data_IF_854932314161
#
_entry.id   IF_854932314161
#
_cell.length_a   1.000
_cell.length_b   1.000
_cell.length_c   1.000
_cell.angle_alpha   90.00
_cell.angle_beta   90.00
_cell.angle_gamma   90.00
#
_symmetry.space_group_name_H-M   'P 1'
#
loop_
_entity.id
_entity.type
_entity.pdbx_description
1 polymer ?
#
# COMPACT_ATOMS: atom_id res chain seq x y z
N UNK A 1 -5.35 -40.31 -46.86
CA UNK A 1 -5.16 -39.40 -48.17
C UNK A 1 -3.66 -38.22 -47.38
N UNK A 2 -3.13 -37.64 -48.49
CA UNK A 2 -2.04 -37.11 -48.54
C UNK A 2 -1.83 -35.92 -47.27
N UNK A 3 -0.51 -36.07 -46.23
CA UNK A 3 0.74 -35.96 -46.46
C UNK A 3 0.71 -34.36 -46.46
N UNK A 4 1.84 -33.78 -45.79
CA UNK A 4 3.02 -32.78 -45.76
C UNK A 4 2.79 -32.06 -44.26
N UNK A 5 4.82 -32.60 -43.88
CA UNK A 5 5.62 -31.50 -42.69
C UNK A 5 5.85 -30.13 -43.45
N UNK A 6 6.47 -28.84 -42.70
CA UNK A 6 7.16 -28.31 -43.21
C UNK A 6 7.15 -26.71 -42.07
N UNK A 7 8.56 -26.58 -41.96
CA UNK A 7 9.18 -25.63 -41.96
C UNK A 7 8.94 -24.15 -41.07
N UNK A 8 9.19 -24.05 -39.71
CA UNK A 8 10.99 -23.55 -40.11
C UNK A 8 10.66 -22.18 -40.14
N UNK A 9 10.65 -21.16 -39.68
CA UNK A 9 10.75 -19.78 -39.56
C UNK A 9 11.73 -18.76 -38.52
N UNK A 10 12.72 -18.38 -38.84
CA UNK A 10 13.47 -18.10 -37.63
C UNK A 10 13.39 -16.39 -38.18
N UNK A 11 12.67 -15.68 -37.35
CA UNK A 11 13.00 -14.40 -37.72
C UNK A 11 13.59 -13.48 -36.97
N UNK A 12 14.79 -13.71 -37.63
CA UNK A 12 16.16 -12.43 -37.16
C UNK A 12 15.63 -11.19 -37.52
N UNK A 13 14.50 -10.40 -37.20
CA UNK A 13 14.41 -9.00 -37.52
C UNK A 13 15.47 -8.46 -36.85
N UNK A 14 16.57 -8.38 -37.77
CA UNK A 14 17.91 -7.51 -37.74
C UNK A 14 16.62 -6.14 -37.59
N UNK A 15 17.11 -5.49 -36.39
CA UNK A 15 16.27 -3.83 -36.70
C UNK A 15 17.68 -3.11 -37.02
N UNK A 16 17.73 -2.68 -38.56
CA UNK A 16 18.40 -2.02 -38.82
C UNK A 16 18.34 -0.64 -38.68
N UNK A 17 19.48 0.21 -37.80
CA UNK A 17 19.90 1.27 -37.11
C UNK A 17 20.09 1.83 -38.31
N UNK A 18 19.04 2.98 -38.94
CA UNK A 18 19.23 3.87 -39.94
C UNK A 18 18.65 5.27 -39.25
N UNK A 19 19.39 6.16 -39.06
CA UNK A 19 19.62 7.72 -38.43
C UNK A 19 18.59 8.60 -38.67
N UNK A 20 17.95 9.32 -37.51
CA UNK A 20 17.49 10.64 -37.64
C UNK A 20 17.36 10.57 -36.11
N UNK A 21 17.36 12.09 -36.22
CA UNK A 21 17.53 12.79 -34.72
C UNK A 21 16.18 13.11 -34.19
N UNK A 22 15.78 12.50 -32.88
CA UNK A 22 14.52 12.87 -32.11
C UNK A 22 15.84 12.20 -30.63
N UNK A 23 15.85 13.58 -30.03
CA UNK A 23 15.56 14.05 -28.34
C UNK A 23 14.40 13.31 -28.57
N UNK A 24 14.05 12.69 -28.12
CA UNK A 24 12.89 11.60 -27.64
C UNK A 24 12.93 12.12 -26.17
N UNK A 25 12.69 13.13 -25.39
CA UNK A 25 12.65 12.85 -23.53
C UNK A 25 11.87 11.97 -22.88
N UNK A 26 12.32 11.03 -23.31
CA UNK A 26 11.04 10.18 -23.24
C UNK A 26 11.03 10.35 -21.11
N UNK A 27 9.72 10.82 -20.83
CA UNK A 27 9.73 11.17 -19.75
C UNK A 27 8.98 9.49 -19.19
N UNK A 28 10.76 8.69 -18.94
CA UNK A 28 10.77 7.66 -17.69
C UNK A 28 9.21 8.31 -16.80
N UNK A 29 8.31 7.25 -17.16
CA UNK A 29 7.08 7.32 -16.40
C UNK A 29 7.79 7.04 -14.79
N UNK A 30 7.38 8.88 -13.96
CA UNK A 30 8.30 8.16 -12.43
C UNK A 30 7.62 6.85 -12.24
N UNK A 31 8.36 6.03 -11.99
CA UNK A 31 8.45 5.06 -10.96
C UNK A 31 8.17 5.22 -9.65
N UNK A 32 7.00 5.58 -9.04
CA UNK A 32 6.31 5.72 -7.84
C UNK A 32 7.05 5.09 -6.80
N UNK A 33 8.30 5.43 -6.55
CA UNK A 33 8.87 4.21 -5.67
C UNK A 33 7.91 4.08 -4.44
N UNK A 34 6.95 2.97 -4.02
CA UNK A 34 6.01 3.05 -2.78
C UNK A 34 7.08 2.94 -1.45
N UNK A 35 6.49 3.59 -0.71
CA UNK A 35 7.04 4.43 0.55
C UNK A 35 7.40 2.98 1.52
N UNK A 36 8.23 2.59 2.65
CA UNK A 36 7.94 1.45 3.15
C UNK A 36 6.69 1.43 4.38
N UNK A 37 6.06 2.80 4.50
CA UNK A 37 4.64 2.60 5.05
C UNK A 37 3.94 1.92 4.09
N UNK A 38 3.94 2.16 2.96
CA UNK A 38 2.72 1.39 1.93
C UNK A 38 2.71 -0.11 1.84
N UNK A 39 4.12 -0.46 1.96
CA UNK A 39 4.42 -1.59 1.72
C UNK A 39 3.98 -2.50 3.36
N UNK A 40 4.26 -2.13 3.91
CA UNK A 40 4.02 -1.96 5.86
C UNK A 40 2.70 -2.18 5.78
N UNK A 41 1.80 -1.44 5.64
CA UNK A 41 0.40 -1.40 5.86
C UNK A 41 -0.47 -2.36 4.84
N UNK A 42 0.36 -2.23 3.60
CA UNK A 42 -0.57 -3.60 2.69
C UNK A 42 0.10 -4.98 2.97
N UNK A 43 0.99 -5.07 3.53
CA UNK A 43 1.22 -6.45 4.31
C UNK A 43 0.20 -6.34 5.17
N UNK A 44 -0.13 -5.26 6.46
CA UNK A 44 -0.82 -5.73 7.66
C UNK A 44 -2.02 -5.79 7.19
N UNK A 45 -2.64 -4.99 6.28
CA UNK A 45 -4.01 -5.27 5.95
C UNK A 45 -4.32 -6.52 5.10
N UNK A 46 -3.56 -7.56 4.82
CA UNK A 46 -3.62 -8.45 4.36
C UNK A 46 -3.42 -9.60 5.42
N UNK A 47 -3.03 -9.75 6.40
CA UNK A 47 -2.15 -10.55 7.49
C UNK A 47 -3.41 -11.17 8.16
N UNK A 48 -4.11 -12.37 8.15
CA UNK A 48 -4.99 -13.23 9.06
C UNK A 48 -4.53 -12.61 10.47
N UNK A 49 -3.31 -12.65 10.85
CA UNK A 49 -2.65 -12.14 12.29
C UNK A 49 -3.53 -11.31 13.18
N UNK A 50 -3.94 -10.29 12.32
CA UNK A 50 -4.01 -8.57 12.33
C UNK A 50 -5.38 -8.29 12.79
N UNK A 51 -6.27 -8.25 13.27
CA UNK A 51 -7.29 -7.47 13.04
C UNK A 51 -7.10 -6.30 13.32
N UNK A 52 -7.74 -5.72 12.24
CA UNK A 52 -8.21 -3.90 12.37
C UNK A 52 -10.00 -3.72 12.30
N UNK A 53 -10.39 -2.74 13.68
CA UNK A 53 -11.56 -2.52 13.56
C UNK A 53 -11.84 -1.71 12.81
N UNK A 54 -13.11 -1.82 12.03
CA UNK A 54 -13.81 -0.69 11.32
C UNK A 54 -15.27 -0.04 11.90
N UNK A 55 -14.71 0.36 13.34
CA UNK A 55 -15.36 0.87 13.65
C UNK A 55 -14.82 1.49 15.51
N UNK A 56 -15.01 2.65 15.91
CA UNK A 56 -14.58 3.13 16.74
C UNK A 56 -15.27 2.89 17.98
N UNK A 57 -13.84 2.66 19.43
CA UNK A 57 -14.52 1.73 20.20
C UNK A 57 -15.82 2.96 20.78
N UNK A 58 -15.68 4.33 20.83
CA UNK A 58 -16.36 5.62 21.31
C UNK A 58 -17.95 5.35 20.19
N UNK A 59 -18.00 4.89 19.51
CA UNK A 59 -19.52 4.45 18.68
C UNK A 59 -19.46 5.37 17.91
N UNK A 60 -18.31 6.54 17.42
CA UNK A 60 -18.43 7.40 16.45
C UNK A 60 -17.99 6.84 14.92
N UNK A 61 -18.85 7.49 14.28
CA UNK A 61 -19.29 6.79 12.67
C UNK A 61 -18.02 7.85 11.93
N UNK A 62 -17.17 7.46 11.64
CA UNK A 62 -16.14 8.45 10.44
C UNK A 62 -15.51 7.59 9.63
N UNK A 63 -14.21 8.48 9.25
CA UNK A 63 -13.05 7.43 7.93
C UNK A 63 -11.71 7.45 8.97
N UNK A 64 -11.78 7.30 10.60
CA UNK A 64 -10.49 7.50 11.46
C UNK A 64 -10.27 5.93 11.98
N UNK A 65 -11.26 5.19 11.42
CA UNK A 65 -11.11 3.94 11.95
C UNK A 65 -9.73 3.15 12.13
N UNK A 66 -9.41 2.31 12.12
CA UNK A 66 -8.11 1.30 12.67
C UNK A 66 -7.69 0.97 11.04
N UNK A 67 -9.40 0.21 10.53
CA UNK A 67 -9.25 -0.09 9.28
C UNK A 67 -8.89 1.12 7.98
N UNK A 68 -9.68 2.01 8.24
CA UNK A 68 -9.53 2.84 7.36
C UNK A 68 -8.20 3.97 7.23
N UNK A 69 -8.04 3.76 8.59
CA UNK A 69 -6.33 4.49 8.95
C UNK A 69 -5.12 3.44 8.12
N UNK A 70 -5.33 2.52 7.53
CA UNK A 70 -4.25 1.68 7.49
C UNK A 70 -4.50 1.41 5.63
N UNK A 71 -5.74 1.40 5.16
CA UNK A 71 -6.09 1.46 3.75
C UNK A 71 -5.55 3.03 3.23
N UNK A 72 -5.81 4.10 3.88
CA UNK A 72 -5.13 5.45 3.98
C UNK A 72 -3.27 5.17 3.82
N UNK A 73 -3.02 4.70 4.13
CA UNK A 73 -1.47 4.29 4.59
C UNK A 73 -1.06 3.35 3.34
N UNK A 74 -2.20 2.06 3.12
CA UNK A 74 -1.66 1.69 1.89
C UNK A 74 -1.38 2.41 0.41
N UNK A 75 -2.53 3.29 0.64
CA UNK A 75 -2.79 4.28 -0.93
C UNK A 75 -1.50 5.48 -1.02
N UNK A 76 -0.39 5.86 0.31
CA UNK A 76 -0.12 6.29 0.29
C UNK A 76 -0.59 7.52 0.95
N UNK A 77 -1.44 8.12 1.20
CA UNK A 77 -2.49 8.95 1.39
C UNK A 77 -1.66 9.02 3.40
N UNK A 78 -2.16 10.42 4.29
CA UNK A 78 -2.29 10.58 5.12
C UNK A 78 -3.20 9.67 5.99
N UNK A 79 -3.43 9.09 6.98
CA UNK A 79 -4.39 8.63 7.74
C UNK A 79 -5.37 9.96 8.31
N UNK A 80 -6.38 9.79 8.59
CA UNK A 80 -7.53 10.68 8.91
C UNK A 80 -7.42 10.43 10.84
N UNK A 81 -7.65 11.36 11.25
CA UNK A 81 -7.65 11.86 12.75
C UNK A 81 -8.91 11.75 13.19
N UNK A 82 -9.89 11.54 13.82
CA UNK A 82 -10.98 11.48 14.66
C UNK A 82 -10.94 12.76 15.13
N UNK A 83 -12.61 13.70 15.29
CA UNK A 83 -12.68 14.63 16.21
C UNK A 83 -13.68 14.31 17.30
N UNK A 84 -13.40 13.34 17.31
CA UNK A 84 -14.63 12.63 19.20
C UNK A 84 -13.78 12.87 20.19
N UNK A 85 -14.50 13.86 21.07
CA UNK A 85 -14.21 13.87 22.43
C UNK A 85 -12.78 14.87 22.61
N UNK A 86 -11.70 14.16 22.59
CA UNK A 86 -10.26 14.66 22.51
C UNK A 86 -9.73 14.23 21.19
N UNK A 87 -9.88 13.86 20.29
CA UNK A 87 -9.11 13.77 19.41
C UNK A 87 -8.71 14.54 18.41
N UNK A 88 -7.78 14.55 17.94
CA UNK A 88 -7.23 16.32 17.62
C UNK A 88 -7.63 16.49 16.18
N UNK A 89 -8.25 15.93 15.66
CA UNK A 89 -9.31 15.78 14.24
C UNK A 89 -7.62 16.10 13.23
N UNK A 90 -8.18 16.10 12.08
CA UNK A 90 -7.25 15.87 10.77
C UNK A 90 -6.80 14.96 10.26
N UNK A 91 -5.07 14.99 9.74
CA UNK A 91 -4.23 14.02 9.59
C UNK A 91 -3.25 13.83 9.69
N UNK A 92 -2.26 12.68 9.52
CA UNK A 92 -1.22 12.38 10.18
C UNK A 92 -0.91 11.22 8.81
N UNK A 93 0.64 10.96 8.84
CA UNK A 93 1.56 9.76 8.53
C UNK A 93 1.76 8.96 9.36
N UNK A 94 0.28 7.22 9.42
CA UNK A 94 1.42 6.17 10.23
C UNK A 94 2.81 6.25 10.45
N UNK A 95 3.49 6.20 11.73
CA UNK A 95 4.80 6.41 11.68
C UNK A 95 5.64 4.42 11.43
N UNK A 96 6.67 4.70 10.71
CA UNK A 96 7.25 3.64 10.42
C UNK A 96 7.78 2.90 11.35
N UNK A 97 7.81 3.28 12.41
CA UNK A 97 8.57 2.19 13.43
C UNK A 97 7.25 1.60 13.99
N UNK A 98 6.14 2.12 14.37
CA UNK A 98 4.92 1.45 14.84
C UNK A 98 4.36 0.48 14.17
N UNK A 99 4.07 0.86 12.41
CA UNK A 99 3.96 0.01 11.42
C UNK A 99 4.81 -1.39 11.63
N UNK A 100 6.10 -1.24 11.50
CA UNK A 100 7.21 -2.33 11.42
C UNK A 100 7.03 -3.06 13.12
N UNK A 101 6.97 -2.23 13.86
CA UNK A 101 6.46 -3.33 15.48
C UNK A 101 5.13 -4.04 15.21
N UNK A 102 4.30 -3.50 14.73
CA UNK A 102 2.64 -4.16 14.28
C UNK A 102 3.68 -5.63 13.08
N UNK A 103 4.00 -5.31 12.36
CA UNK A 103 4.54 -6.31 11.35
C UNK A 103 5.80 -7.24 12.03
N UNK A 104 6.52 -6.97 12.84
CA UNK A 104 7.43 -8.03 13.81
C UNK A 104 6.17 -8.55 14.53
N UNK A 105 5.55 -8.01 15.35
CA UNK A 105 4.45 -8.82 15.86
C UNK A 105 4.24 -10.55 15.25
N UNK A 106 3.78 -10.23 13.92
CA UNK A 106 3.09 -11.01 13.13
C UNK A 106 4.44 -12.01 12.58
N UNK A 107 5.29 -11.55 12.56
CA UNK A 107 6.83 -12.13 12.14
C UNK A 107 6.65 -13.47 13.70
N UNK A 108 6.79 -13.02 14.89
CA UNK A 108 7.03 -13.64 15.92
C UNK A 108 5.67 -14.51 16.56
N UNK A 109 4.48 -14.64 15.56
CA UNK A 109 3.73 -15.65 15.77
C UNK A 109 2.38 -15.18 16.36
N UNK A 110 2.59 -13.67 16.64
CA UNK A 110 1.49 -13.48 17.33
C UNK A 110 0.12 -12.87 16.50
N UNK A 111 -0.90 -12.68 17.32
CA UNK A 111 -2.17 -12.81 16.53
C UNK A 111 -3.01 -11.39 17.38
N UNK A 112 -2.93 -10.31 16.62
CA UNK A 112 -3.68 -9.47 17.79
C UNK A 112 -4.58 -8.82 17.15
N UNK A 113 -5.60 -7.86 17.80
CA UNK A 113 -6.46 -6.88 17.52
C UNK A 113 -6.45 -5.85 17.95
N UNK A 114 -6.30 -4.77 16.74
CA UNK A 114 -5.96 -3.40 16.66
C UNK A 114 -7.55 -2.60 16.45
N UNK A 115 -7.78 -1.44 18.03
CA UNK A 115 -9.25 -0.49 17.58
C UNK A 115 -8.96 0.32 17.11
N UNK A 116 -7.99 1.20 17.33
CA UNK A 116 -7.53 2.43 17.12
C UNK A 116 -6.39 3.07 16.52
N UNK A 117 -5.98 3.56 15.60
CA UNK A 117 -4.05 4.03 15.47
C UNK A 117 -4.62 5.45 15.48
N UNK A 118 -4.38 6.19 14.65
CA UNK A 118 -4.67 7.69 14.72
C UNK A 118 -6.27 7.93 15.13
N UNK A 119 -7.37 7.51 15.00
CA UNK A 119 -8.46 7.70 15.26
C UNK A 119 -8.90 8.02 16.90
N UNK A 120 -7.59 7.11 17.49
CA UNK A 120 -8.64 7.55 19.01
C UNK A 120 -8.48 8.54 19.80
N UNK A 121 -9.13 8.87 20.57
CA UNK A 121 -9.15 10.05 21.85
C UNK A 121 -8.31 9.83 22.60
N UNK A 122 -7.23 10.63 22.98
CA UNK A 122 -6.16 10.55 23.68
C UNK A 122 -5.92 11.84 24.00
N UNK A 123 -5.31 11.96 25.42
CA UNK A 123 -4.70 13.43 26.00
C UNK A 123 -2.86 13.49 25.99
N UNK A 124 -2.47 14.32 25.40
CA UNK A 124 -1.77 14.98 25.31
C UNK A 124 -0.98 14.97 26.67
#
# INVERSE_FOLDING_TARGET
MKSCSALCSVFLVLVVVWTTGACSSGSFGSSQSVSLRQTLAHSLLRNPRVGLANFHVSGRRDNATAFYNMQQAERGARSMRSSYLRAPGGSVYLDNQMLWGMHYLTRAGWSYRVTELAGGSHRE
#
